data_IF_806771401587
#
_entry.id   IF_806771401587
#
_cell.length_a   1.000
_cell.length_b   1.000
_cell.length_c   1.000
_cell.angle_alpha   90.00
_cell.angle_beta   90.00
_cell.angle_gamma   90.00
#
_symmetry.space_group_name_H-M   'P 1'
#
loop_
_entity.id
_entity.type
_entity.pdbx_description
1 polymer ?
#
# COMPACT_ATOMS: atom_id res chain seq x y z
N UNK A 1 -15.32 19.24 33.05
CA UNK A 1 -15.16 18.27 32.12
C UNK A 1 -14.40 18.77 30.33
N UNK A 2 -15.53 19.72 29.84
CA UNK A 2 -14.84 20.11 28.18
C UNK A 2 -13.66 21.00 28.72
N UNK A 3 -13.52 21.62 29.61
CA UNK A 3 -12.15 22.31 30.17
C UNK A 3 -10.57 22.01 30.38
N UNK A 4 -11.83 20.48 31.05
CA UNK A 4 -10.03 19.54 30.83
C UNK A 4 -10.09 19.29 30.22
N UNK A 5 -10.56 18.69 29.61
CA UNK A 5 -10.65 18.24 28.11
C UNK A 5 -9.55 19.04 26.87
N UNK A 6 -10.27 20.34 27.01
CA UNK A 6 -9.14 21.73 26.43
C UNK A 6 -7.94 22.01 26.87
N UNK A 7 -7.83 21.96 27.96
CA UNK A 7 -6.66 21.96 28.90
C UNK A 7 -5.33 20.52 28.23
N UNK A 8 -6.28 19.71 28.50
CA UNK A 8 -5.11 17.85 28.23
C UNK A 8 -5.01 17.95 26.67
N UNK A 9 -6.03 18.94 26.06
CA UNK A 9 -5.79 19.15 24.39
C UNK A 9 -5.11 20.45 24.09
N UNK A 10 -5.09 21.21 24.65
CA UNK A 10 -3.57 22.45 24.67
C UNK A 10 -2.25 21.95 25.14
N UNK A 11 -2.91 21.02 26.41
CA UNK A 11 -1.55 20.21 27.11
C UNK A 11 -0.81 19.60 25.54
N UNK A 12 -1.52 18.73 25.07
CA UNK A 12 -1.43 17.73 23.49
C UNK A 12 -0.75 18.20 23.14
N UNK A 13 -1.01 19.20 22.51
CA UNK A 13 -0.52 20.11 21.64
C UNK A 13 0.91 20.77 21.74
N UNK A 14 1.16 21.38 22.86
CA UNK A 14 2.02 22.38 23.43
C UNK A 14 3.48 21.03 23.97
N UNK A 15 3.02 19.96 24.09
CA UNK A 15 3.88 18.82 24.93
C UNK A 15 4.32 17.93 23.38
N UNK A 16 3.71 17.86 22.63
CA UNK A 16 3.61 17.09 21.29
C UNK A 16 5.32 16.56 21.05
N UNK A 17 5.69 15.37 21.19
CA UNK A 17 7.40 15.16 20.93
C UNK A 17 8.17 15.51 22.25
N UNK A 18 8.90 15.51 23.19
CA UNK A 18 9.89 14.90 23.30
C UNK A 18 10.44 13.63 22.55
N UNK A 19 11.53 14.36 21.85
CA UNK A 19 12.39 13.38 21.13
C UNK A 19 13.24 12.01 22.08
N UNK A 20 12.12 10.58 22.00
CA UNK A 20 12.57 9.82 22.18
C UNK A 20 14.02 9.50 22.24
N UNK A 21 14.75 8.89 23.24
CA UNK A 21 16.05 8.30 22.94
C UNK A 21 16.11 7.30 22.12
N UNK A 22 17.36 7.85 21.08
CA UNK A 22 17.24 7.00 19.86
C UNK A 22 17.91 5.50 20.36
N UNK A 23 17.57 4.33 20.02
CA UNK A 23 18.11 3.21 19.77
C UNK A 23 19.55 2.93 19.68
N UNK A 24 20.00 3.92 18.90
CA UNK A 24 21.87 4.10 18.90
C UNK A 24 22.28 4.53 20.33
N UNK A 25 22.11 5.17 21.06
CA UNK A 25 22.34 5.57 21.90
C UNK A 25 22.82 4.94 23.14
N UNK A 26 22.43 3.30 23.11
CA UNK A 26 23.09 2.83 23.36
C UNK A 26 24.22 1.98 23.11
N UNK A 27 24.51 2.01 22.06
CA UNK A 27 25.90 1.99 21.03
C UNK A 27 27.27 3.02 21.38
N UNK A 28 28.25 3.08 21.93
CA UNK A 28 29.70 3.52 22.35
C UNK A 28 29.80 4.73 20.75
N UNK A 29 30.13 4.28 19.86
CA UNK A 29 29.78 4.95 18.67
C UNK A 29 29.40 5.92 18.71
N UNK A 30 28.18 6.04 19.14
CA UNK A 30 27.04 7.38 18.85
C UNK A 30 27.64 8.60 19.78
N UNK A 31 28.52 8.10 20.48
CA UNK A 31 29.23 9.88 21.73
C UNK A 31 30.40 10.28 21.31
N UNK A 32 30.78 9.99 20.13
CA UNK A 32 32.17 10.07 19.20
C UNK A 32 32.04 11.75 18.80
N UNK A 33 33.12 12.40 18.80
CA UNK A 33 32.92 13.59 18.27
C UNK A 33 32.74 13.84 16.81
N UNK A 34 33.09 12.95 16.02
CA UNK A 34 32.94 12.56 14.72
C UNK A 34 31.37 12.22 14.21
N UNK A 35 30.98 11.21 15.20
CA UNK A 35 29.26 11.31 15.35
C UNK A 35 28.63 12.48 15.46
N UNK A 36 28.57 13.69 16.00
CA UNK A 36 28.28 15.01 16.59
C UNK A 36 28.56 15.59 15.10
N UNK A 37 29.57 16.14 14.78
CA UNK A 37 29.65 16.59 13.00
C UNK A 37 29.10 16.22 12.22
N UNK A 38 29.08 15.25 12.14
CA UNK A 38 28.21 14.06 10.97
C UNK A 38 26.57 14.70 11.43
N UNK A 39 25.94 14.41 12.52
CA UNK A 39 24.67 14.95 13.06
C UNK A 39 24.91 16.90 12.72
N UNK A 40 25.60 17.27 13.31
CA UNK A 40 25.76 18.54 12.93
C UNK A 40 25.47 19.07 11.57
N UNK A 41 26.47 18.57 10.59
CA UNK A 41 26.13 18.30 9.06
C UNK A 41 25.03 17.84 8.35
N UNK A 42 24.25 16.83 8.80
CA UNK A 42 23.26 16.23 8.00
C UNK A 42 22.22 17.61 8.84
N UNK A 43 22.02 17.68 9.84
CA UNK A 43 20.70 18.90 10.52
C UNK A 43 21.16 20.28 10.01
N UNK A 44 22.01 20.27 9.00
CA UNK A 44 22.03 21.37 8.21
C UNK A 44 21.26 21.54 7.35
N UNK A 45 20.91 22.77 6.73
CA UNK A 45 20.51 22.99 5.33
C UNK A 45 20.97 22.59 4.31
N UNK A 46 22.53 22.77 4.48
CA UNK A 46 23.14 22.96 3.73
C UNK A 46 23.44 21.07 3.07
N UNK A 47 23.47 20.46 3.61
CA UNK A 47 22.59 18.77 3.03
C UNK A 47 21.67 18.78 2.61
N UNK A 48 20.62 19.39 2.86
CA UNK A 48 19.40 18.84 1.97
C UNK A 48 19.74 19.67 0.64
N UNK A 49 20.47 21.26 0.44
CA UNK A 49 20.68 21.32 -0.75
C UNK A 49 21.52 20.40 -1.88
N UNK A 50 22.49 20.31 -1.02
CA UNK A 50 23.72 19.04 -1.65
C UNK A 50 23.22 17.64 -2.31
N UNK A 51 21.87 17.60 -1.47
CA UNK A 51 21.03 16.02 -1.87
C UNK A 51 20.39 16.37 -3.07
N UNK A 52 19.69 17.57 -3.05
CA UNK A 52 19.04 18.33 -3.95
C UNK A 52 19.62 18.72 -5.42
N UNK A 53 20.57 18.99 -5.19
CA UNK A 53 21.63 19.07 -6.79
C UNK A 53 22.14 17.74 -7.04
N UNK A 54 22.25 16.78 -6.61
CA UNK A 54 22.78 15.65 -6.70
C UNK A 54 21.80 14.96 -7.10
N UNK A 55 19.87 15.40 -7.03
CA UNK A 55 19.22 14.49 -7.74
C UNK A 55 18.65 14.91 -8.50
N UNK A 56 18.81 16.22 -8.74
CA UNK A 56 18.61 16.98 -10.12
C UNK A 56 19.91 16.86 -11.56
N UNK A 57 20.60 15.95 -10.71
CA UNK A 57 21.83 15.37 -11.73
C UNK A 57 21.91 14.17 -12.40
N UNK A 58 20.95 13.40 -11.17
CA UNK A 58 20.87 11.88 -11.42
C UNK A 58 19.26 12.60 -12.70
N UNK A 59 18.69 13.12 -12.53
CA UNK A 59 17.48 13.51 -13.11
C UNK A 59 18.50 13.92 -14.80
N UNK A 60 18.83 14.78 -14.83
CA UNK A 60 19.57 15.10 -15.83
C UNK A 60 20.32 13.98 -16.72
N UNK A 61 20.99 12.53 -15.71
CA UNK A 61 21.96 11.66 -16.26
C UNK A 61 20.44 10.96 -17.14
N UNK A 62 19.07 10.34 -16.44
CA UNK A 62 17.97 9.23 -17.06
C UNK A 62 17.40 10.08 -18.22
N UNK A 63 17.34 11.69 -18.37
CA UNK A 63 17.17 12.14 -19.70
C UNK A 63 17.85 11.69 -20.79
N UNK A 64 19.63 11.88 -20.25
CA UNK A 64 20.37 11.79 -21.65
C UNK A 64 20.19 10.10 -21.96
N UNK A 65 20.25 9.01 -21.09
CA UNK A 65 20.21 7.78 -20.91
C UNK A 65 19.36 7.87 -22.14
N UNK A 66 18.15 8.21 -21.61
CA UNK A 66 16.81 7.90 -22.34
C UNK A 66 16.95 8.51 -23.91
N UNK A 67 17.50 9.25 -23.94
CA UNK A 67 17.82 9.77 -25.44
C UNK A 67 18.39 9.22 -25.93
N UNK A 68 19.72 8.57 -25.45
CA UNK A 68 20.85 8.09 -26.18
C UNK A 68 20.47 6.03 -26.33
N UNK A 69 19.34 5.91 -25.93
CA UNK A 69 18.60 4.67 -25.83
C UNK A 69 17.78 4.34 -27.36
N UNK A 70 17.13 5.77 -26.92
CA UNK A 70 16.29 6.03 -28.73
C UNK A 70 17.18 6.41 -29.94
N UNK A 71 18.48 7.02 -29.76
CA UNK A 71 19.87 6.92 -30.71
C UNK A 71 20.48 5.73 -30.77
N UNK A 72 20.08 4.47 -30.11
CA UNK A 72 20.94 3.46 -30.43
C UNK A 72 22.33 3.45 -30.07
N UNK A 73 23.22 4.45 -29.46
CA UNK A 73 23.88 4.42 -29.50
C UNK A 73 24.79 3.78 -28.25
N UNK A 74 26.14 3.27 -28.30
CA UNK A 74 27.31 2.27 -27.08
C UNK A 74 27.26 3.37 -26.09
N UNK A 75 27.05 4.59 -25.84
CA UNK A 75 26.95 5.17 -24.47
C UNK A 75 26.38 4.69 -23.70
N UNK A 76 25.28 4.43 -23.52
CA UNK A 76 23.98 3.78 -22.61
C UNK A 76 24.78 2.95 -21.61
N UNK A 77 25.50 2.42 -21.20
CA UNK A 77 26.38 1.13 -20.75
C UNK A 77 26.78 2.18 -19.60
N UNK A 78 27.47 3.36 -19.85
CA UNK A 78 28.39 4.44 -19.19
C UNK A 78 27.33 5.43 -18.27
N UNK A 79 26.25 5.48 -18.99
CA UNK A 79 25.53 6.38 -18.10
C UNK A 79 24.10 5.53 -16.70
N UNK A 80 24.38 4.19 -17.73
CA UNK A 80 23.33 3.10 -16.17
C UNK A 80 24.14 2.90 -15.08
N UNK A 81 25.67 2.72 -15.67
CA UNK A 81 26.54 2.42 -14.43
C UNK A 81 26.47 3.90 -13.19
N UNK A 82 26.62 5.15 -13.66
CA UNK A 82 26.71 6.43 -13.21
C UNK A 82 25.17 6.51 -12.50
N UNK A 83 23.52 5.94 -13.43
CA UNK A 83 22.80 5.74 -12.76
C UNK A 83 23.17 5.06 -11.51
N UNK A 84 23.36 3.56 -11.38
CA UNK A 84 23.86 2.89 -10.10
C UNK A 84 24.91 3.55 -8.97
N UNK A 85 25.31 4.00 -9.52
CA UNK A 85 26.39 4.77 -8.26
C UNK A 85 25.63 6.22 -8.06
N UNK A 86 24.66 6.68 -7.95
CA UNK A 86 23.58 7.62 -7.64
C UNK A 86 22.80 6.84 -6.78
N UNK A 87 21.99 5.87 -7.46
CA UNK A 87 21.31 4.55 -6.43
C UNK A 87 22.12 4.55 -4.68
N UNK A 88 23.51 4.36 -5.14
CA UNK A 88 24.16 3.92 -3.66
C UNK A 88 24.73 5.10 -2.71
N UNK A 89 24.60 6.22 -3.34
CA UNK A 89 24.70 7.60 -2.57
C UNK A 89 23.15 7.75 -2.25
N UNK A 90 21.95 7.60 -2.35
CA UNK A 90 20.94 7.78 -1.89
C UNK A 90 20.78 7.02 -0.69
N UNK A 91 21.37 5.83 -0.69
CA UNK A 91 21.31 4.74 0.71
C UNK A 91 22.24 5.24 1.09
N UNK A 92 23.66 5.70 1.48
CA UNK A 92 24.27 6.49 2.00
C UNK A 92 23.40 7.76 2.48
N UNK A 93 23.05 8.31 1.94
CA UNK A 93 22.30 9.64 2.60
C UNK A 93 21.07 8.96 3.41
N UNK A 94 20.23 8.26 3.39
CA UNK A 94 19.08 7.14 4.16
C UNK A 94 19.69 6.85 5.03
N UNK A 95 21.21 6.58 5.48
CA UNK A 95 21.96 5.85 6.30
C UNK A 95 22.44 6.69 7.08
N UNK A 96 22.81 7.62 7.00
CA UNK A 96 23.55 9.07 7.12
C UNK A 96 22.07 9.60 8.61
N UNK A 97 20.76 10.29 7.19
CA UNK A 97 20.02 10.57 7.65
C UNK A 97 19.11 9.38 9.49
N UNK A 98 18.89 8.29 8.87
CA UNK A 98 18.84 7.51 10.26
C UNK A 98 19.56 7.29 11.19
N UNK A 99 21.13 7.61 11.19
CA UNK A 99 21.59 7.61 11.76
C UNK A 99 21.30 9.50 12.70
N UNK A 100 21.51 9.95 12.28
CA UNK A 100 21.10 11.12 12.18
C UNK A 100 19.64 11.57 13.69
N UNK A 101 18.75 11.23 13.13
CA UNK A 101 17.59 11.45 13.64
C UNK A 101 17.30 10.37 14.79
N UNK A 102 17.74 8.94 14.34
CA UNK A 102 17.48 8.25 15.11
C UNK A 102 16.26 7.23 14.62
N UNK A 103 16.25 5.84 14.89
CA UNK A 103 15.04 4.97 13.93
C UNK A 103 13.87 5.48 14.67
N UNK A 104 13.82 5.11 15.85
CA UNK A 104 12.42 5.58 16.38
C UNK A 104 11.49 6.94 15.72
N UNK A 105 12.61 8.02 16.23
CA UNK A 105 12.12 9.41 15.64
C UNK A 105 11.88 9.63 14.62
N UNK A 106 12.83 8.96 13.56
CA UNK A 106 12.35 8.81 12.16
C UNK A 106 11.46 8.14 11.27
N UNK A 107 11.02 6.96 12.46
CA UNK A 107 9.72 5.77 11.78
C UNK A 107 8.39 7.01 12.54
N UNK A 108 8.81 7.90 13.06
CA UNK A 108 7.09 8.39 13.66
C UNK A 108 6.57 9.43 12.59
N UNK A 109 7.42 9.82 11.63
CA UNK A 109 7.16 10.47 10.83
C UNK A 109 7.05 9.83 9.31
N UNK A 110 5.84 9.95 9.19
CA UNK A 110 5.15 9.06 7.62
C UNK A 110 5.78 9.76 6.51
N UNK A 111 6.32 10.54 6.42
CA UNK A 111 7.03 11.42 5.11
C UNK A 111 8.01 10.84 5.09
N UNK A 112 8.93 10.56 6.51
CA UNK A 112 10.26 9.76 6.30
C UNK A 112 10.08 8.20 6.19
N UNK A 113 8.75 7.92 6.43
CA UNK A 113 8.69 6.35 6.46
C UNK A 113 8.22 6.00 4.96
N UNK A 114 7.82 7.01 3.98
CA UNK A 114 7.49 6.66 2.44
C UNK A 114 9.01 7.33 1.89
N UNK A 115 9.21 8.30 2.48
CA UNK A 115 11.00 8.21 1.35
C UNK A 115 12.33 6.78 1.32
N UNK A 116 11.46 5.94 2.76
CA UNK A 116 12.61 4.89 3.16
C UNK A 116 12.12 4.34 2.11
N UNK A 117 11.05 3.78 2.34
CA UNK A 117 10.62 2.39 1.21
C UNK A 117 10.43 3.09 -0.05
N UNK A 118 10.25 3.58 -0.61
CA UNK A 118 10.54 4.24 -2.16
C UNK A 118 12.03 4.52 -2.29
N UNK A 119 12.93 4.28 -1.43
CA UNK A 119 14.43 4.13 -1.51
C UNK A 119 14.95 3.01 -1.81
N UNK A 120 14.01 2.21 -0.78
CA UNK A 120 14.31 0.77 -1.04
C UNK A 120 14.09 -0.09 -2.27
N UNK A 121 12.71 0.56 -2.69
CA UNK A 121 12.44 -0.50 -4.02
C UNK A 121 12.91 0.32 -5.51
N UNK A 122 13.61 1.11 -5.18
CA UNK A 122 13.99 1.93 -6.28
C UNK A 122 15.70 0.85 -6.07
N UNK A 123 16.81 1.14 -5.10
CA UNK A 123 17.94 0.32 -5.30
C UNK A 123 17.70 -1.22 -5.16
N UNK A 124 16.82 -2.18 -4.72
CA UNK A 124 15.99 -3.51 -5.01
C UNK A 124 16.18 -3.10 -6.35
N UNK A 125 15.38 -2.33 -7.37
CA UNK A 125 14.68 -3.14 -9.10
C UNK A 125 16.47 -2.34 -9.49
N UNK A 126 17.28 -1.51 -9.66
CA UNK A 126 18.20 -1.29 -10.34
C UNK A 126 19.04 -2.46 -9.68
N UNK A 127 19.42 -2.63 -8.53
CA UNK A 127 20.28 -4.26 -8.00
C UNK A 127 19.83 -5.15 -9.32
N UNK A 128 18.49 -5.56 -8.80
CA UNK A 128 17.84 -6.58 -9.79
C UNK A 128 18.63 -6.56 -11.08
N UNK A 129 18.58 -5.19 -12.00
CA UNK A 129 18.13 -5.39 -13.15
C UNK A 129 19.99 -5.15 -13.75
N UNK A 130 20.85 -4.63 -13.03
CA UNK A 130 22.06 -4.88 -12.93
C UNK A 130 23.02 -5.64 -12.58
N UNK A 131 22.27 -7.02 -11.88
CA UNK A 131 23.00 -8.34 -11.37
C UNK A 131 22.50 -9.57 -12.11
N UNK A 132 21.19 -9.02 -12.95
CA UNK A 132 20.62 -10.12 -13.40
C UNK A 132 20.05 -9.67 -14.82
N UNK A 133 20.79 -9.39 -16.10
CA UNK A 133 20.33 -8.98 -16.86
C UNK A 133 19.64 -9.82 -18.10
N UNK A 134 19.93 -11.63 -17.39
CA UNK A 134 19.30 -12.26 -18.18
C UNK A 134 18.95 -13.58 -18.07
N UNK A 135 19.01 -13.66 -16.34
CA UNK A 135 18.85 -14.66 -15.43
C UNK A 135 17.21 -15.31 -15.24
N UNK A 136 16.36 -13.84 -15.31
CA UNK A 136 14.65 -14.00 -15.13
C UNK A 136 13.88 -14.22 -16.18
N UNK A 137 14.04 -14.58 -16.34
CA UNK A 137 13.17 -15.71 -17.56
C UNK A 137 11.55 -15.78 -17.42
N UNK A 138 11.68 -15.69 -16.15
CA UNK A 138 10.31 -15.22 -15.65
C UNK A 138 9.26 -13.50 -16.01
N UNK A 139 10.16 -12.74 -16.40
CA UNK A 139 10.34 -11.45 -16.39
C UNK A 139 10.75 -10.49 -17.72
N UNK A 140 10.68 -11.91 -19.05
CA UNK A 140 11.24 -11.39 -20.05
C UNK A 140 10.35 -10.39 -20.81
N UNK A 141 9.30 -10.17 -20.45
CA UNK A 141 8.71 -9.02 -20.98
C UNK A 141 8.90 -7.88 -20.88
N UNK A 142 8.91 -6.60 -21.81
CA UNK A 142 9.15 -5.34 -21.00
C UNK A 142 8.54 -4.57 -20.53
N UNK A 143 7.76 -5.00 -19.19
CA UNK A 143 7.08 -4.51 -17.97
C UNK A 143 8.10 -4.54 -16.90
N UNK A 144 9.36 -4.81 -16.96
CA UNK A 144 10.55 -4.80 -16.13
C UNK A 144 10.72 -3.53 -16.16
N UNK A 145 11.15 -3.30 -17.81
CA UNK A 145 11.58 -1.53 -18.39
C UNK A 145 9.83 -0.62 -17.84
N UNK A 146 9.17 -0.96 -17.79
CA UNK A 146 8.10 -0.07 -17.26
C UNK A 146 8.27 0.20 -15.59
N UNK A 147 8.56 -1.29 -15.04
CA UNK A 147 8.91 -0.76 -13.57
C UNK A 147 9.77 -0.04 -12.97
N UNK A 148 10.96 0.02 -13.68
CA UNK A 148 12.37 0.86 -13.91
C UNK A 148 11.58 2.02 -14.03
N UNK A 149 10.94 2.81 -15.08
CA UNK A 149 10.61 3.72 -15.61
C UNK A 149 9.50 4.23 -14.59
N UNK A 150 8.56 3.70 -14.07
CA UNK A 150 8.13 3.84 -12.56
C UNK A 150 8.69 4.32 -11.90
N UNK A 151 9.80 3.43 -11.21
CA UNK A 151 10.66 3.95 -10.22
C UNK A 151 11.53 5.73 -10.50
N UNK A 152 11.47 5.34 -11.90
CA UNK A 152 12.60 6.66 -11.87
C UNK A 152 11.43 7.92 -11.74
N UNK A 153 10.27 8.15 -11.92
CA UNK A 153 9.20 8.77 -11.35
C UNK A 153 9.52 9.15 -10.30
N UNK A 154 9.13 8.11 -9.42
CA UNK A 154 9.45 8.17 -8.05
C UNK A 154 10.41 8.89 -7.41
N UNK A 155 11.22 9.10 -8.18
CA UNK A 155 12.62 10.03 -7.78
C UNK A 155 12.12 11.47 -8.36
N UNK A 156 11.58 11.66 -9.27
CA UNK A 156 10.90 13.12 -9.14
C UNK A 156 10.05 13.45 -7.83
N UNK A 157 9.20 12.72 -7.78
CA UNK A 157 7.70 12.59 -6.87
C UNK A 157 8.94 13.29 -5.20
N UNK A 158 10.07 12.95 -5.24
CA UNK A 158 11.43 12.88 -4.37
C UNK A 158 11.68 14.62 -4.35
N UNK A 159 11.99 14.59 -5.59
CA UNK A 159 12.53 15.90 -6.24
C UNK A 159 11.24 17.16 -5.81
N UNK A 160 10.05 16.56 -6.09
CA UNK A 160 9.12 17.58 -5.80
C UNK A 160 8.96 18.16 -4.13
N UNK A 161 9.18 17.20 -3.48
CA UNK A 161 9.03 17.26 -1.50
C UNK A 161 10.16 18.42 -1.00
N UNK A 162 11.10 18.44 -2.40
CA UNK A 162 11.97 19.02 -1.68
C UNK A 162 11.90 20.72 -1.77
N UNK A 163 11.24 21.10 -3.30
CA UNK A 163 10.76 22.38 -3.72
C UNK A 163 9.55 22.65 -2.45
N UNK A 164 9.66 23.87 -1.93
CA UNK A 164 8.81 24.36 -0.99
C UNK A 164 7.96 24.25 -1.51
N UNK A 165 7.72 24.87 -2.59
CA UNK A 165 6.12 25.05 -3.08
C UNK A 165 5.23 24.19 -3.35
N UNK A 166 6.00 22.82 -3.55
CA UNK A 166 4.88 21.87 -3.63
C UNK A 166 5.16 20.77 -2.58
N UNK A 167 6.27 21.05 -1.84
CA UNK A 167 5.96 20.11 -0.46
C UNK A 167 4.74 20.01 0.19
N UNK A 168 4.20 21.28 0.46
CA UNK A 168 2.81 21.07 0.94
C UNK A 168 1.66 20.55 0.23
N UNK A 169 1.63 20.48 -1.14
CA UNK A 169 0.91 19.32 -2.11
C UNK A 169 1.29 17.92 -1.49
N UNK A 170 2.37 17.94 -2.17
CA UNK A 170 2.49 16.26 -1.57
C UNK A 170 2.46 15.34 -0.25
N UNK A 171 2.89 16.69 0.55
CA UNK A 171 2.36 16.33 2.07
C UNK A 171 0.85 16.01 2.36
N UNK A 172 0.40 16.69 1.51
CA UNK A 172 -1.28 16.96 2.02
C UNK A 172 -1.58 15.73 1.39
N UNK A 173 -1.06 15.21 -0.32
CA UNK A 173 -1.31 13.99 -0.66
C UNK A 173 -1.00 13.01 0.49
N UNK A 174 0.38 12.53 0.65
CA UNK A 174 0.51 11.40 1.43
C UNK A 174 0.18 11.50 2.56
N UNK A 175 -0.66 12.55 3.27
CA UNK A 175 -1.51 12.21 4.48
C UNK A 175 -3.36 11.61 3.99
N UNK A 176 -3.28 12.23 3.25
CA UNK A 176 -4.87 11.58 2.24
C UNK A 176 -4.93 10.33 2.25
N UNK A 177 -3.56 9.35 1.35
CA UNK A 177 -3.85 8.06 1.28
C UNK A 177 -3.80 7.22 2.55
N UNK A 178 -3.91 7.65 3.48
CA UNK A 178 -3.94 6.43 4.77
C UNK A 178 -5.18 6.73 5.09
N UNK A 179 -6.30 8.17 5.03
CA UNK A 179 -7.14 8.33 5.46
C UNK A 179 -8.19 8.04 4.59
N UNK A 180 -7.94 8.18 3.09
CA UNK A 180 -9.21 7.42 1.98
C UNK A 180 -8.69 5.74 2.45
N UNK A 181 -7.80 4.90 2.60
CA UNK A 181 -7.44 3.91 2.80
C UNK A 181 -8.82 3.22 2.90
N UNK A 182 -9.67 3.15 4.09
CA UNK A 182 -10.70 2.63 4.66
C UNK A 182 -12.17 2.87 3.95
N UNK A 183 -11.68 3.80 3.42
CA UNK A 183 -12.61 4.48 2.37
C UNK A 183 -12.93 3.52 1.17
N UNK A 184 -11.60 3.55 0.76
CA UNK A 184 -11.59 2.41 -0.28
C UNK A 184 -11.90 0.80 -0.46
N UNK A 185 -11.48 0.36 0.91
CA UNK A 185 -11.57 -0.84 1.00
C UNK A 185 -12.43 -0.89 1.60
N UNK A 186 -13.62 -0.24 1.78
CA UNK A 186 -15.26 -0.87 1.87
C UNK A 186 -15.60 -0.42 0.78
N UNK A 187 -15.44 0.47 -0.39
CA UNK A 187 -15.81 0.58 -1.68
C UNK A 187 -15.52 -1.25 -2.48
N UNK A 188 -13.95 -1.39 -2.17
CA UNK A 188 -13.47 -2.33 -2.52
C UNK A 188 -14.13 -3.97 -1.77
N UNK A 189 -14.94 -3.91 -1.02
CA UNK A 189 -15.56 -5.36 -0.50
C UNK A 189 -17.14 -5.21 -1.05
N UNK A 190 -17.95 -4.00 -1.27
CA UNK A 190 -19.02 -3.59 -1.79
C UNK A 190 -18.48 -4.13 -3.31
N UNK A 191 -17.70 -4.04 -4.16
CA UNK A 191 -17.16 -4.41 -5.18
C UNK A 191 -17.40 -6.46 -5.67
N UNK A 192 -16.65 -6.61 -4.54
CA UNK A 192 -16.33 -8.19 -4.13
C UNK A 192 -17.64 -8.78 -4.20
N UNK A 193 -18.10 -8.09 -3.01
CA UNK A 193 -19.61 -8.46 -3.16
C UNK A 193 -20.36 -8.86 -4.36
N UNK A 194 -20.85 -7.79 -5.07
CA UNK A 194 -21.42 -7.31 -6.18
C UNK A 194 -20.85 -8.31 -7.13
N UNK A 195 -19.38 -8.50 -7.47
CA UNK A 195 -19.02 -9.13 -8.43
C UNK A 195 -19.16 -10.81 -7.76
N UNK A 196 -19.33 -11.80 -6.77
CA UNK A 196 -19.68 -12.52 -6.11
C UNK A 196 -21.11 -12.67 -6.77
N UNK A 197 -22.46 -12.01 -6.43
CA UNK A 197 -23.13 -12.18 -7.12
C UNK A 197 -23.58 -12.57 -8.30
N UNK A 198 -23.24 -11.45 -9.33
CA UNK A 198 -22.88 -11.38 -10.64
C UNK A 198 -22.70 -12.66 -11.10
N UNK A 199 -21.49 -13.30 -10.80
CA UNK A 199 -21.05 -14.65 -11.13
C UNK A 199 -21.98 -15.81 -10.89
N UNK A 200 -22.95 -15.63 -9.94
CA UNK A 200 -23.69 -16.70 -9.67
C UNK A 200 -24.90 -16.78 -10.37
N UNK A 201 -25.66 -15.33 -10.71
CA UNK A 201 -26.72 -15.03 -11.23
C UNK A 201 -26.33 -15.61 -13.05
N UNK A 202 -25.27 -14.77 -13.31
CA UNK A 202 -24.53 -15.66 -14.61
C UNK A 202 -24.63 -17.07 -14.76
N UNK A 203 -24.00 -17.58 -13.67
CA UNK A 203 -23.72 -19.19 -13.77
C UNK A 203 -25.35 -19.84 -13.72
N UNK A 204 -26.35 -19.25 -13.14
CA UNK A 204 -27.60 -19.79 -13.06
C UNK A 204 -28.33 -19.47 -14.39
N UNK A 205 -28.26 -18.26 -14.92
CA UNK A 205 -28.93 -18.50 -16.28
C UNK A 205 -28.06 -19.08 -17.34
N UNK A 206 -26.92 -18.84 -17.34
CA UNK A 206 -26.09 -20.22 -18.55
C UNK A 206 -26.55 -21.23 -18.17
N UNK A 207 -26.51 -22.10 -16.89
CA UNK A 207 -27.35 -23.29 -16.25
C UNK A 207 -28.80 -23.44 -17.09
N UNK A 208 -29.48 -21.85 -16.98
CA UNK A 208 -31.13 -22.19 -17.65
C UNK A 208 -31.13 -22.39 -18.68
N UNK A 209 -30.34 -21.94 -19.51
CA UNK A 209 -30.09 -21.64 -21.12
C UNK A 209 -29.69 -23.09 -21.51
N UNK A 210 -28.91 -23.62 -20.98
CA UNK A 210 -28.49 -24.73 -21.61
C UNK A 210 -28.70 -26.47 -21.15
N UNK A 211 -28.86 -26.39 -20.03
CA UNK A 211 -29.62 -27.77 -19.03
C UNK A 211 -30.95 -27.24 -18.08
N UNK A 212 -32.04 -26.93 -18.99
CA UNK A 212 -33.24 -26.59 -18.03
C UNK A 212 -33.52 -28.00 -17.17
N UNK A 213 -33.76 -29.22 -17.60
CA UNK A 213 -34.50 -29.94 -16.88
C UNK A 213 -33.04 -30.55 -15.40
N UNK A 214 -31.83 -29.99 -15.54
CA UNK A 214 -31.64 -29.89 -14.43
C UNK A 214 -31.13 -29.06 -13.04
N UNK A 215 -31.59 -27.86 -13.56
CA UNK A 215 -31.61 -26.94 -12.48
C UNK A 215 -33.42 -27.05 -12.03
N UNK A 216 -34.54 -27.68 -12.12
CA UNK A 216 -35.07 -28.20 -11.63
C UNK A 216 -34.81 -29.28 -10.37
N UNK A 217 -34.54 -30.14 -10.47
CA UNK A 217 -33.98 -31.22 -9.58
C UNK A 217 -32.84 -30.49 -8.59
N UNK A 218 -31.71 -29.69 -8.72
CA UNK A 218 -31.18 -29.28 -7.94
C UNK A 218 -31.98 -28.44 -7.11
N UNK A 219 -32.84 -27.64 -7.89
CA UNK A 219 -33.47 -26.89 -6.75
C UNK A 219 -34.26 -27.69 -5.75
N UNK A 220 -34.86 -28.62 -6.36
CA UNK A 220 -35.98 -29.59 -5.38
C UNK A 220 -35.17 -30.10 -4.37
N UNK A 221 -34.27 -30.58 -4.82
CA UNK A 221 -33.55 -31.49 -3.70
C UNK A 221 -32.74 -30.46 -2.34
N UNK A 222 -32.15 -28.81 -3.30
CA UNK A 222 -31.92 -28.35 -2.21
C UNK A 222 -32.67 -27.70 -0.87
N UNK A 223 -33.78 -27.53 -1.99
CA UNK A 223 -35.41 -26.87 -0.83
C UNK A 223 -35.39 -27.58 -0.09
N UNK A 224 -35.32 -29.10 0.00
CA UNK A 224 -35.93 -30.09 0.73
C UNK A 224 -35.10 -30.49 2.11
N UNK A 225 -33.54 -29.90 1.39
CA UNK A 225 -32.54 -30.14 2.63
C UNK A 225 -32.66 -29.42 3.41
N UNK A 226 -32.82 -27.90 2.88
CA UNK A 226 -33.30 -27.01 3.93
C UNK A 226 -34.50 -26.64 4.93
N UNK A 227 -35.51 -27.64 4.20
CA UNK A 227 -37.01 -27.76 4.82
C UNK A 227 -36.53 -28.92 6.07
N UNK A 228 -36.02 -29.53 5.67
CA UNK A 228 -35.77 -31.04 6.66
C UNK A 228 -34.86 -30.38 7.39
N UNK A 229 -33.83 -29.53 7.35
CA UNK A 229 -33.12 -29.58 8.79
C UNK A 229 -33.40 -28.25 9.13
N UNK A 230 -34.33 -27.51 9.08
CA UNK A 230 -35.59 -26.47 9.58
C UNK A 230 -36.61 -27.22 10.24
N UNK A 231 -37.31 -28.53 10.01
CA UNK A 231 -38.19 -28.96 10.49
C UNK A 231 -37.76 -29.80 11.52
N UNK A 232 -36.45 -30.45 11.45
CA UNK A 232 -36.20 -31.59 12.67
C UNK A 232 -35.31 -30.39 14.02
N UNK A 233 -36.38 -30.81 14.86
CA UNK A 233 -36.47 -30.41 16.64
C UNK A 233 -37.94 -29.95 16.98
N UNK A 234 -38.72 -29.77 15.95
CA UNK A 234 -39.66 -28.89 16.59
C UNK A 234 -41.40 -29.72 16.78
N UNK A 235 -41.08 -30.29 17.98
CA UNK A 235 -42.68 -31.52 18.17
C UNK A 235 -44.09 -30.42 18.04
N UNK A 236 -43.94 -29.20 18.04
CA UNK A 236 -45.33 -28.87 18.35
C UNK A 236 -45.41 -28.30 16.69
N UNK A 237 -45.32 -28.66 15.71
CA UNK A 237 -45.72 -28.90 14.22
C UNK A 237 -46.75 -29.95 13.81
N UNK A 238 -46.63 -31.22 14.90
CA UNK A 238 -47.25 -32.39 14.39
C UNK A 238 -48.88 -32.57 13.90
N UNK A 239 -49.41 -31.40 14.90
CA UNK A 239 -50.57 -31.60 14.49
C UNK A 239 -51.72 -30.40 14.21
N UNK A 240 -51.11 -29.53 12.90
CA UNK A 240 -51.40 -28.36 12.02
C UNK A 240 -51.24 -28.92 10.75
N UNK A 241 -52.08 -28.27 9.90
CA UNK A 241 -51.89 -28.49 8.62
C UNK A 241 -50.59 -28.25 7.24
N UNK A 242 -49.67 -27.43 8.25
CA UNK A 242 -48.70 -27.33 7.92
C UNK A 242 -47.71 -28.23 8.12
N UNK A 243 -47.76 -29.44 7.84
CA UNK A 243 -47.22 -30.62 7.93
C UNK A 243 -47.29 -31.17 6.38
N UNK A 244 -48.17 -30.42 5.97
CA UNK A 244 -48.13 -31.08 4.39
C UNK A 244 -47.16 -30.04 3.44
N UNK A 245 -46.05 -30.36 2.34
CA UNK A 245 -45.00 -29.88 2.19
C UNK A 245 -44.82 -28.60 1.12
N UNK A 246 -45.79 -27.89 1.23
CA UNK A 246 -46.51 -26.83 0.05
C UNK A 246 -46.40 -25.31 -0.01
N UNK A 247 -45.90 -25.07 1.18
CA UNK A 247 -45.53 -23.06 1.66
C UNK A 247 -44.60 -23.08 2.00
N UNK A 248 -43.18 -23.65 1.69
CA UNK A 248 -41.91 -23.39 2.28
C UNK A 248 -41.17 -21.65 2.36
N UNK A 249 -42.01 -20.54 1.30
CA UNK A 249 -42.10 -19.56 1.79
C UNK A 249 -42.63 -18.70 2.59
N UNK A 250 -43.70 -19.37 2.98
CA UNK A 250 -44.46 -18.48 4.33
C UNK A 250 -43.95 -18.96 5.43
N UNK A 251 -43.46 -19.98 5.60
CA UNK A 251 -42.91 -20.16 7.01
C UNK A 251 -41.43 -19.68 7.34
N UNK A 252 -40.92 -19.26 6.07
CA UNK A 252 -39.40 -18.49 6.21
C UNK A 252 -39.69 -16.96 6.81
N UNK A 253 -40.77 -16.52 6.03
CA UNK A 253 -41.71 -14.97 6.45
C UNK A 253 -41.70 -14.76 7.80
N UNK A 254 -42.86 -15.95 8.51
CA UNK A 254 -43.64 -15.52 9.37
C UNK A 254 -41.92 -15.76 10.73
N UNK A 255 -41.18 -16.81 10.31
CA UNK A 255 -39.91 -16.68 11.30
C UNK A 255 -39.36 -15.60 11.63
N UNK A 256 -39.26 -14.87 10.53
CA UNK A 256 -38.48 -13.75 10.25
C UNK A 256 -39.10 -12.18 11.26
N UNK A 257 -40.37 -12.44 10.96
CA UNK A 257 -41.16 -11.37 11.97
C UNK A 257 -41.80 -12.00 13.16
N UNK A 258 -41.98 -12.84 13.57
CA UNK A 258 -42.30 -13.19 14.95
C UNK A 258 -40.87 -13.38 16.06
N UNK A 259 -39.80 -13.31 15.87
CA UNK A 259 -38.44 -12.85 16.72
C UNK A 259 -38.36 -11.08 16.72
N UNK A 260 -38.80 -11.01 17.97
CA UNK A 260 -38.55 -9.25 18.34
C UNK A 260 -37.47 -9.96 19.23
#
# INVERSE_FOLDING_TARGET
MDEFTDLCNAIGLRFQKEDVPSLFERFQIYRSPVSENLKAFVRGPKFGYIISFILILNLFAVIIETTLDIANNSGQKVWQEVEFVFGWIYVLEMALKVYSFGFENYWRDGQNRFDFLITWIIVIGETVTFASPDEFYFFSNGEWIRYLLLARLLRLIRLLMHVRSYRAFVATFLTLIPSLMPYLGTIFCVLCIYCSIGVQVLWIFYFHLHLPAYLDFQMQHSIEIFGGIVNAGNPALEATELTDDEYPFLSFLYTLLVFP
#
